data_IF_631327966695
#
_entry.id   IF_631327966695
#
_cell.length_a   1.000
_cell.length_b   1.000
_cell.length_c   1.000
_cell.angle_alpha   90.00
_cell.angle_beta   90.00
_cell.angle_gamma   90.00
#
_symmetry.space_group_name_H-M   'P 1'
#
loop_
_entity.id
_entity.type
_entity.pdbx_description
1 polymer ?
#
# COMPACT_ATOMS: atom_id res chain seq x y z
N UNK A 1 -2.33 0.85 -4.04
CA UNK A 1 -2.62 1.25 -2.61
C UNK A 1 -4.45 0.90 -2.81
N UNK A 2 -4.76 -0.16 -3.44
CA UNK A 2 -6.05 -0.58 -3.53
C UNK A 2 -7.28 -0.40 -2.53
N UNK A 3 -6.54 -0.72 -1.33
CA UNK A 3 -6.91 -1.44 0.04
C UNK A 3 -7.85 -0.07 0.89
N UNK A 4 -6.60 0.62 0.64
CA UNK A 4 -7.07 2.32 1.46
C UNK A 4 -8.50 2.66 1.23
N UNK A 5 -8.85 2.84 0.17
CA UNK A 5 -10.01 3.34 -0.09
C UNK A 5 -11.38 2.34 0.18
N UNK A 6 -11.09 0.87 0.53
CA UNK A 6 -12.17 0.00 1.22
C UNK A 6 -12.14 0.31 2.89
N UNK A 7 -11.36 0.51 3.54
CA UNK A 7 -11.15 0.86 4.47
C UNK A 7 -11.66 2.46 5.63
N UNK A 8 -11.32 3.80 4.72
CA UNK A 8 -11.45 4.43 4.67
C UNK A 8 -12.98 5.73 4.01
N UNK A 9 -13.87 6.16 4.17
CA UNK A 9 -14.33 6.87 4.04
C UNK A 9 -13.65 7.76 2.71
N UNK A 10 -14.45 7.94 1.58
CA UNK A 10 -14.39 8.58 0.53
C UNK A 10 -13.37 9.69 -0.20
N UNK A 11 -13.98 10.48 1.53
CA UNK A 11 -13.41 12.03 1.75
C UNK A 11 -11.88 12.18 2.46
N UNK A 12 -11.70 10.81 2.69
CA UNK A 12 -10.47 10.59 3.81
C UNK A 12 -9.24 9.90 2.73
N UNK A 13 -9.57 9.74 2.05
CA UNK A 13 -8.42 8.73 0.99
C UNK A 13 -7.41 9.62 0.20
N UNK A 14 -7.72 10.66 -0.32
CA UNK A 14 -6.60 11.93 -0.32
C UNK A 14 -6.02 12.29 0.72
N UNK A 15 -6.07 12.22 1.63
CA UNK A 15 -5.31 12.92 2.92
C UNK A 15 -4.58 11.36 3.52
N UNK A 16 -4.84 9.91 3.02
CA UNK A 16 -4.10 9.41 3.77
C UNK A 16 -3.25 8.90 2.67
N UNK A 17 -3.51 9.00 1.12
CA UNK A 17 -2.86 8.64 0.55
C UNK A 17 -0.92 9.94 0.73
N UNK A 18 -1.26 10.93 0.88
CA UNK A 18 -0.87 12.21 1.07
C UNK A 18 -0.22 11.80 2.39
N UNK A 19 -0.55 11.17 3.33
CA UNK A 19 -0.16 10.85 4.39
C UNK A 19 1.29 9.51 4.35
N UNK A 20 0.89 8.99 3.64
CA UNK A 20 1.36 7.51 3.38
C UNK A 20 2.48 7.91 2.24
N UNK A 21 2.55 8.74 1.83
CA UNK A 21 3.47 9.78 0.37
C UNK A 21 4.05 10.36 1.03
N UNK A 22 4.17 11.00 2.21
CA UNK A 22 5.12 12.09 2.76
C UNK A 22 5.44 10.89 3.54
N UNK A 23 5.28 9.75 4.38
CA UNK A 23 5.80 8.72 5.19
C UNK A 23 6.73 8.09 4.34
N UNK A 24 6.99 7.99 3.65
CA UNK A 24 7.70 7.02 2.21
C UNK A 24 8.96 8.15 1.54
N UNK A 25 8.55 9.38 1.59
CA UNK A 25 9.38 10.01 0.97
C UNK A 25 10.26 10.64 2.33
N UNK A 26 10.13 10.42 3.32
CA UNK A 26 10.77 11.12 4.56
C UNK A 26 11.39 9.73 4.52
N UNK A 27 11.37 8.14 4.99
CA UNK A 27 11.66 7.13 5.04
C UNK A 27 12.65 7.03 3.76
N UNK A 28 12.42 6.98 2.52
CA UNK A 28 13.39 7.43 1.40
C UNK A 28 14.45 8.55 1.66
N UNK A 29 14.37 9.03 1.94
CA UNK A 29 15.46 10.10 2.25
C UNK A 29 16.19 10.36 3.77
N UNK A 30 16.22 9.65 4.37
CA UNK A 30 16.36 9.40 5.77
C UNK A 30 17.41 7.94 6.04
N UNK A 31 16.56 6.76 5.32
CA UNK A 31 16.82 5.77 5.44
C UNK A 31 18.20 5.14 4.67
N UNK A 32 18.70 5.36 3.91
CA UNK A 32 20.28 5.53 3.07
C UNK A 32 21.17 5.96 4.27
N UNK A 33 20.89 7.33 5.26
CA UNK A 33 22.06 7.60 5.92
C UNK A 33 22.20 7.16 7.45
N UNK A 34 20.47 6.62 8.10
CA UNK A 34 20.78 5.48 9.07
C UNK A 34 21.23 4.02 8.72
N UNK A 35 20.65 3.91 7.79
CA UNK A 35 21.81 2.46 7.00
C UNK A 35 22.72 2.19 6.75
N UNK A 36 23.60 3.76 6.39
CA UNK A 36 25.23 3.64 6.44
C UNK A 36 25.35 4.00 7.72
N UNK A 37 25.20 4.74 8.43
CA UNK A 37 25.78 4.24 10.03
C UNK A 37 26.01 3.06 10.41
N UNK A 38 24.73 1.91 10.44
CA UNK A 38 24.16 0.57 10.46
C UNK A 38 25.49 -0.13 9.93
N UNK A 39 26.01 -0.31 8.85
CA UNK A 39 27.20 -0.71 7.85
C UNK A 39 28.34 -0.34 8.72
N UNK A 40 28.33 1.58 8.59
CA UNK A 40 29.90 1.64 8.82
C UNK A 40 30.33 0.99 10.58
N UNK A 41 28.81 0.98 11.29
CA UNK A 41 29.72 0.66 12.59
C UNK A 41 29.51 -0.44 12.64
N UNK A 42 28.56 -1.84 12.16
CA UNK A 42 28.14 -3.68 12.60
C UNK A 42 28.44 -4.07 11.14
N UNK A 43 28.97 -3.28 10.07
CA UNK A 43 29.07 -4.45 9.07
C UNK A 43 27.90 -4.48 8.19
N UNK A 44 27.87 -5.02 7.01
CA UNK A 44 26.97 -5.11 5.79
C UNK A 44 26.43 -5.87 6.14
N UNK A 45 26.83 -7.24 6.65
CA UNK A 45 25.55 -8.40 7.06
C UNK A 45 25.18 -8.37 8.27
N UNK A 46 25.10 -7.33 9.64
CA UNK A 46 24.10 -6.19 10.26
C UNK A 46 22.75 -6.04 9.70
N UNK A 47 23.51 -5.26 9.05
CA UNK A 47 22.30 -4.32 8.30
C UNK A 47 20.96 -5.30 7.75
N UNK A 48 21.49 -6.43 6.64
CA UNK A 48 21.06 -7.29 6.29
C UNK A 48 20.21 -8.11 7.09
N UNK A 49 20.42 -8.57 8.15
CA UNK A 49 19.98 -9.49 9.41
C UNK A 49 18.60 -8.54 9.83
N UNK A 50 18.98 -7.40 9.98
CA UNK A 50 18.06 -6.76 10.98
C UNK A 50 16.56 -6.18 10.21
N UNK A 51 17.18 -6.11 8.71
CA UNK A 51 15.85 -6.01 7.82
C UNK A 51 15.23 -7.58 7.78
N UNK A 52 15.92 -8.75 7.60
CA UNK A 52 15.52 -9.76 7.43
C UNK A 52 14.30 -10.36 8.55
N UNK A 53 14.69 -9.85 9.80
CA UNK A 53 13.83 -9.85 10.87
C UNK A 53 13.15 -8.95 10.78
N UNK A 54 12.95 -7.61 10.40
CA UNK A 54 11.94 -7.11 10.22
C UNK A 54 10.78 -7.78 9.82
N UNK A 55 10.98 -8.16 8.73
CA UNK A 55 10.63 -8.64 7.36
C UNK A 55 9.46 -10.21 7.85
N UNK A 56 10.78 -10.70 8.61
CA UNK A 56 10.05 -11.92 9.16
C UNK A 56 8.74 -11.38 10.54
N UNK A 57 9.22 -10.83 11.21
CA UNK A 57 8.43 -10.26 12.09
C UNK A 57 7.14 -9.59 11.36
N UNK A 58 7.29 -8.98 10.69
CA UNK A 58 5.90 -8.54 9.52
C UNK A 58 5.48 -9.51 9.08
N UNK A 59 5.84 -10.87 8.77
CA UNK A 59 5.13 -11.99 8.07
C UNK A 59 4.52 -12.64 9.23
N UNK A 60 4.92 -12.96 10.21
CA UNK A 60 4.47 -13.58 11.38
C UNK A 60 3.22 -12.69 11.65
N UNK A 61 3.43 -11.37 12.44
CA UNK A 61 2.50 -10.84 12.63
C UNK A 61 0.67 -11.07 11.49
N UNK A 62 1.02 -10.95 10.21
CA UNK A 62 0.32 -11.07 9.45
C UNK A 62 -0.32 -12.48 9.77
N UNK A 63 0.14 -13.48 9.60
CA UNK A 63 0.52 -15.19 9.48
C UNK A 63 -0.87 -15.17 10.93
N UNK A 64 -0.14 -14.50 11.91
CA UNK A 64 -1.11 -14.66 13.31
C UNK A 64 -3.00 -14.29 13.59
N UNK A 65 -3.01 -13.03 12.68
CA UNK A 65 -3.72 -12.25 12.66
C UNK A 65 -5.43 -13.09 12.26
N UNK A 66 -6.22 -13.50 12.60
CA UNK A 66 -7.20 -14.04 11.99
C UNK A 66 -8.16 -13.34 11.48
N UNK A 67 -7.91 -12.89 9.72
CA UNK A 67 -9.37 -11.93 9.02
C UNK A 67 -10.61 -12.23 9.53
N UNK A 68 -11.40 -11.46 9.99
CA UNK A 68 -12.73 -11.76 9.78
C UNK A 68 -13.07 -10.71 8.63
N UNK A 69 -13.24 -11.49 7.62
CA UNK A 69 -13.54 -10.84 6.13
C UNK A 69 -15.10 -10.68 6.13
N UNK A 70 -15.62 -9.75 6.33
CA UNK A 70 -17.09 -9.37 6.16
C UNK A 70 -17.65 -10.23 4.62
N UNK A 71 -18.00 -11.37 5.10
CA UNK A 71 -18.46 -11.53 3.72
C UNK A 71 -19.60 -10.51 2.95
N UNK A 72 -19.12 -10.23 1.16
CA UNK A 72 -19.95 -9.47 0.77
C UNK A 72 -21.22 -10.10 0.06
N UNK A 73 -22.48 -9.30 0.19
CA UNK A 73 -23.65 -9.77 -0.38
C UNK A 73 -23.65 -9.60 -1.88
N UNK A 74 -22.70 -8.96 -2.50
CA UNK A 74 -22.71 -8.70 -3.49
C UNK A 74 -22.42 -10.04 -4.35
N UNK A 75 -22.83 -10.69 -5.71
CA UNK A 75 -22.26 -11.83 -6.71
C UNK A 75 -20.92 -11.16 -6.98
N UNK A 76 -20.14 -12.62 -7.02
CA UNK A 76 -18.66 -12.15 -7.83
C UNK A 76 -18.81 -11.38 -9.31
N UNK A 77 -18.47 -9.85 -9.35
CA UNK A 77 -18.12 -9.85 -10.44
C UNK A 77 -16.49 -10.02 -11.25
N UNK A 78 -16.38 -10.75 -12.10
CA UNK A 78 -15.11 -11.12 -12.72
C UNK A 78 -14.08 -10.02 -13.10
N UNK A 79 -13.15 -9.63 -12.98
CA UNK A 79 -11.96 -8.90 -13.12
C UNK A 79 -12.88 -8.14 -14.74
N UNK A 80 -12.62 -8.89 -15.32
CA UNK A 80 -12.60 -8.58 -17.03
C UNK A 80 -13.79 -7.80 -17.07
N UNK A 81 -14.93 -8.25 -16.76
CA UNK A 81 -16.40 -7.18 -16.42
C UNK A 81 -16.08 -5.95 -15.86
N UNK A 82 -15.39 -5.88 -14.98
CA UNK A 82 -14.88 -4.80 -14.04
C UNK A 82 -14.06 -3.60 -14.95
N UNK A 83 -13.66 -4.17 -15.06
CA UNK A 83 -12.07 -2.92 -16.46
C UNK A 83 -13.04 -2.62 -16.90
N UNK A 84 -13.73 -3.33 -18.02
CA UNK A 84 -14.56 -3.15 -19.20
C UNK A 84 -15.64 -1.94 -19.36
N UNK A 85 -16.02 -2.29 -17.84
CA UNK A 85 -17.04 -1.24 -17.09
C UNK A 85 -16.61 0.25 -16.83
N UNK A 86 -15.32 0.23 -16.27
CA UNK A 86 -14.36 1.20 -16.24
C UNK A 86 -13.87 1.86 -17.48
N UNK A 87 -13.07 1.01 -18.08
CA UNK A 87 -13.05 1.89 -19.41
C UNK A 87 -14.17 2.60 -20.07
N UNK A 88 -15.69 1.72 -20.22
CA UNK A 88 -17.37 2.02 -20.74
C UNK A 88 -17.05 4.04 -20.25
N UNK A 89 -17.19 3.81 -18.88
CA UNK A 89 -17.46 4.86 -17.90
C UNK A 89 -16.62 5.96 -18.42
N UNK A 90 -15.38 5.71 -18.52
CA UNK A 90 -14.12 6.95 -18.62
C UNK A 90 -14.22 6.98 -19.99
N UNK A 91 -14.94 6.77 -20.92
CA UNK A 91 -14.94 6.67 -22.62
C UNK A 91 -16.70 7.65 -22.80
N UNK A 92 -16.81 7.23 -21.54
CA UNK A 92 -18.86 7.95 -22.21
C UNK A 92 -18.74 9.40 -21.17
N UNK A 93 -17.30 9.41 -20.34
CA UNK A 93 -18.18 10.59 -19.55
C UNK A 93 -16.61 11.67 -20.08
N UNK A 94 -17.37 12.79 -20.71
CA UNK A 94 -17.35 13.94 -21.69
C UNK A 94 -16.27 14.26 -20.19
N UNK A 95 -16.97 15.05 -19.06
CA UNK A 95 -16.20 15.51 -17.80
C UNK A 95 -14.60 15.26 -17.67
N UNK A 96 -13.92 13.60 -18.31
CA UNK A 96 -12.95 13.60 -17.59
C UNK A 96 -12.19 14.34 -18.70
N UNK A 97 -12.27 14.19 -20.26
CA UNK A 97 -11.88 14.76 -21.54
C UNK A 97 -11.37 16.27 -21.26
N UNK A 98 -11.99 16.87 -20.37
CA UNK A 98 -11.92 18.68 -20.11
C UNK A 98 -11.21 18.88 -19.32
N UNK A 99 -10.35 17.96 -18.57
CA UNK A 99 -9.51 18.11 -17.68
C UNK A 99 -7.88 17.94 -17.54
#
# INVERSE_FOLDING_TARGET
HASVGDILRKREVPAAVTLISVGYNAVRSVGPALGGIVVASFGPLTAFAVATLTYVALLWTIGRRKWDVRASPLPREPLTTAIHDGARFTALSAEIKAA
#
